data_IF_731463512191
#
_entry.id   IF_731463512191
#
_cell.length_a   1.000
_cell.length_b   1.000
_cell.length_c   1.000
_cell.angle_alpha   90.00
_cell.angle_beta   90.00
_cell.angle_gamma   90.00
#
_symmetry.space_group_name_H-M   'P 1'
#
loop_
_entity.id
_entity.type
_entity.pdbx_description
1 polymer ?
#
# COMPACT_ATOMS: atom_id res chain seq x y z
N UNK A 1 -14.91 3.26 -12.65
CA UNK A 1 -14.82 4.05 -11.64
C UNK A 1 -15.38 4.86 -10.60
N UNK A 2 -16.55 5.21 -11.57
CA UNK A 2 -17.50 6.54 -11.18
C UNK A 2 -18.72 6.08 -9.75
N UNK A 3 -18.92 4.48 -10.45
CA UNK A 3 -19.54 3.89 -8.69
C UNK A 3 -18.62 3.53 -7.56
N UNK A 4 -17.39 3.26 -7.52
CA UNK A 4 -16.45 3.42 -7.13
C UNK A 4 -15.90 4.64 -5.70
N UNK A 5 -16.06 6.04 -6.85
CA UNK A 5 -15.94 6.93 -5.68
C UNK A 5 -17.07 7.44 -5.25
N UNK A 6 -18.46 6.91 -5.12
CA UNK A 6 -19.17 8.03 -4.91
C UNK A 6 -20.70 6.80 -4.23
N UNK A 7 -20.34 5.60 -4.27
CA UNK A 7 -21.10 4.99 -3.60
C UNK A 7 -21.31 3.96 -2.09
N UNK A 8 -20.04 4.08 -1.69
CA UNK A 8 -19.94 3.60 -0.48
C UNK A 8 -18.54 3.93 0.15
N UNK A 9 -18.84 4.35 1.32
CA UNK A 9 -17.52 4.42 1.88
C UNK A 9 -16.15 3.64 2.21
N UNK A 10 -15.50 4.35 1.24
CA UNK A 10 -14.36 4.57 2.16
C UNK A 10 -13.17 3.70 2.23
N UNK A 11 -13.10 2.37 1.52
CA UNK A 11 -12.24 1.35 1.78
C UNK A 11 -11.55 1.36 0.32
N UNK A 12 -11.65 2.70 -0.53
CA UNK A 12 -11.29 2.25 -1.68
C UNK A 12 -9.29 2.93 -1.47
N UNK A 13 -8.42 2.49 -2.37
CA UNK A 13 -6.81 2.98 -2.56
C UNK A 13 -6.74 3.74 -3.77
N UNK A 14 -6.80 4.74 -4.10
CA UNK A 14 -6.57 5.38 -5.47
C UNK A 14 -4.76 5.64 -5.43
N UNK A 15 -4.42 5.23 -6.96
CA UNK A 15 -3.04 5.41 -6.98
C UNK A 15 -2.29 5.84 -8.60
N UNK A 16 -1.69 6.92 -8.54
CA UNK A 16 -1.40 7.12 -9.96
C UNK A 16 -0.74 6.07 -10.71
N UNK A 17 -0.97 5.67 -11.73
CA UNK A 17 -0.12 4.47 -12.75
C UNK A 17 1.10 4.89 -13.10
N UNK A 18 1.11 6.04 -13.20
CA UNK A 18 3.08 6.74 -13.73
C UNK A 18 4.26 6.83 -12.10
N UNK A 19 2.96 6.79 -11.21
CA UNK A 19 3.47 7.34 -9.94
C UNK A 19 4.55 5.83 -9.54
N UNK A 20 5.52 6.15 -8.56
CA UNK A 20 6.23 5.12 -7.68
C UNK A 20 6.25 5.73 -6.44
N UNK A 21 7.11 4.84 -5.39
CA UNK A 21 7.38 4.86 -4.21
C UNK A 21 6.25 5.85 -3.14
N UNK A 22 4.67 5.43 -3.63
CA UNK A 22 3.95 5.56 -3.04
C UNK A 22 3.70 6.94 -2.77
N UNK A 23 3.60 7.79 -3.94
CA UNK A 23 3.62 9.44 -3.72
C UNK A 23 2.41 9.09 -4.77
N UNK A 24 1.38 10.19 -4.36
CA UNK A 24 0.09 10.40 -4.86
C UNK A 24 -0.77 9.46 -4.70
N UNK A 25 -1.08 8.67 -3.33
CA UNK A 25 -2.00 7.32 -3.40
C UNK A 25 -2.70 8.41 -1.93
N UNK A 26 -4.03 8.07 -2.67
CA UNK A 26 -5.08 8.47 -1.95
C UNK A 26 -5.78 7.28 -1.32
N UNK A 27 -5.90 7.31 0.20
CA UNK A 27 -6.67 6.33 1.17
C UNK A 27 -8.08 6.75 1.35
N UNK A 28 -9.54 6.62 0.83
CA UNK A 28 -10.33 7.75 1.07
C UNK A 28 -10.40 7.91 2.30
N UNK A 29 -10.30 6.38 3.35
CA UNK A 29 -11.00 6.46 4.46
C UNK A 29 -10.24 7.45 5.57
N UNK A 30 -8.90 8.10 5.20
CA UNK A 30 -8.23 8.94 5.76
C UNK A 30 -8.53 10.30 5.39
N UNK A 31 -9.24 10.82 4.34
CA UNK A 31 -9.27 11.78 3.42
C UNK A 31 -10.38 12.70 4.01
N UNK A 32 -10.17 14.17 3.89
CA UNK A 32 -11.03 15.01 4.23
C UNK A 32 -11.85 14.79 2.93
N UNK A 33 -12.94 15.44 3.23
CA UNK A 33 -14.05 15.72 1.85
C UNK A 33 -13.47 16.99 0.77
N UNK A 34 -12.60 17.89 1.40
CA UNK A 34 -12.05 18.43 0.06
C UNK A 34 -11.26 17.85 -0.34
N UNK A 35 -10.31 17.22 -0.09
CA UNK A 35 -9.08 16.03 -0.57
C UNK A 35 -10.20 15.37 -1.49
N UNK A 36 -10.91 14.45 -1.19
CA UNK A 36 -11.41 13.84 -1.75
C UNK A 36 -12.34 14.28 -3.04
N UNK A 37 -12.53 15.40 -2.84
CA UNK A 37 -13.58 16.54 -4.42
C UNK A 37 -12.19 16.44 -5.15
N UNK A 38 -11.07 17.17 -4.74
CA UNK A 38 -9.65 17.21 -5.27
C UNK A 38 -9.45 16.16 -6.44
N UNK A 39 -9.42 15.16 -5.51
CA UNK A 39 -8.86 13.60 -6.48
C UNK A 39 -10.21 13.11 -7.05
N UNK A 40 -11.09 13.25 -6.41
CA UNK A 40 -12.62 13.39 -8.10
C UNK A 40 -12.10 13.84 -9.02
N UNK A 41 -11.75 15.07 -9.25
CA UNK A 41 -11.90 16.17 -10.31
C UNK A 41 -10.30 15.25 -10.89
N UNK A 42 -9.24 15.15 -10.25
CA UNK A 42 -8.05 14.57 -11.09
C UNK A 42 -8.42 13.51 -11.68
N UNK A 43 -8.69 12.63 -11.16
CA UNK A 43 -9.60 11.58 -12.02
C UNK A 43 -10.43 11.95 -12.83
N UNK A 44 -11.47 12.55 -13.02
CA UNK A 44 -12.26 12.76 -14.01
C UNK A 44 -11.52 13.76 -15.37
N UNK A 45 -10.10 14.67 -14.99
CA UNK A 45 -9.79 14.78 -16.19
C UNK A 45 -9.11 13.87 -16.34
N UNK A 46 -8.40 12.60 -16.21
CA UNK A 46 -7.15 11.85 -16.57
C UNK A 46 -7.38 10.43 -16.26
N UNK A 47 -8.69 9.86 -16.12
CA UNK A 47 -8.97 9.00 -15.81
C UNK A 47 -8.10 7.32 -15.69
N UNK A 48 -7.50 7.41 -17.27
CA UNK A 48 -6.72 6.16 -17.30
C UNK A 48 -5.43 6.57 -16.53
N UNK A 49 -4.96 7.30 -15.64
CA UNK A 49 -3.69 7.94 -14.75
C UNK A 49 -4.14 7.50 -13.63
N UNK A 50 -5.42 6.66 -13.35
CA UNK A 50 -5.61 6.20 -11.60
C UNK A 50 -6.11 4.65 -11.96
N UNK A 51 -5.77 4.14 -10.25
CA UNK A 51 -6.19 2.68 -10.49
C UNK A 51 -7.05 2.92 -8.78
N UNK A 52 -8.09 2.42 -8.91
CA UNK A 52 -8.57 1.85 -7.71
C UNK A 52 -8.54 0.77 -7.41
N UNK A 53 -8.61 0.50 -6.19
CA UNK A 53 -8.48 -1.13 -5.32
C UNK A 53 -9.39 -0.87 -3.84
N UNK A 54 -10.15 -1.97 -3.35
CA UNK A 54 -10.51 -2.07 -2.54
C UNK A 54 -8.90 -1.78 -1.10
N UNK A 55 -9.27 -1.30 -0.18
CA UNK A 55 -8.26 -1.33 0.82
C UNK A 55 -8.37 -2.17 1.64
N UNK A 56 -7.26 -3.27 1.24
CA UNK A 56 -7.07 -4.64 2.11
C UNK A 56 -6.52 -4.00 3.46
N UNK A 57 -6.62 -4.43 4.71
CA UNK A 57 -6.07 -5.10 5.67
C UNK A 57 -4.93 -5.31 6.01
N UNK A 58 -3.75 -5.21 5.97
CA UNK A 58 -2.43 -5.59 5.96
C UNK A 58 -1.98 -6.54 7.30
N UNK A 59 -1.63 -7.69 7.49
CA UNK A 59 -1.01 -7.96 8.38
C UNK A 59 -0.15 -7.15 9.27
N UNK A 60 -0.16 -7.59 10.28
CA UNK A 60 0.57 -6.66 11.73
C UNK A 60 1.60 -7.77 12.28
N UNK A 61 3.08 -7.24 12.75
CA UNK A 61 3.81 -8.22 12.90
C UNK A 61 4.70 -6.94 14.33
N UNK A 62 4.92 -7.68 15.60
CA UNK A 62 5.51 -7.09 16.59
C UNK A 62 7.11 -6.30 16.06
N UNK A 63 7.09 -5.32 15.95
CA UNK A 63 8.81 -4.45 15.93
C UNK A 63 8.59 -3.38 16.92
N UNK A 64 10.16 -3.96 16.98
CA UNK A 64 10.97 -2.70 17.77
C UNK A 64 10.75 -1.31 17.64
N UNK A 65 10.34 -0.57 18.19
CA UNK A 65 10.30 1.19 18.48
C UNK A 65 10.73 1.81 19.17
N UNK A 66 11.89 2.20 19.65
CA UNK A 66 12.53 2.40 21.07
C UNK A 66 12.50 1.92 21.76
N UNK A 67 11.68 1.80 23.07
CA UNK A 67 11.79 0.55 24.05
C UNK A 67 10.81 -0.29 24.36
N UNK A 68 9.52 -0.13 22.98
CA UNK A 68 8.77 -0.86 23.01
C UNK A 68 8.29 -1.47 21.88
N UNK A 69 7.77 -2.85 21.93
CA UNK A 69 7.60 -3.68 20.52
C UNK A 69 6.08 -3.23 20.59
N UNK A 70 5.63 -3.15 19.65
CA UNK A 70 4.43 -2.00 18.43
C UNK A 70 4.13 -2.53 17.57
N UNK A 71 2.81 -3.37 17.18
CA UNK A 71 2.57 -3.81 16.30
C UNK A 71 2.46 -2.98 15.02
N UNK A 72 2.45 -3.37 13.70
CA UNK A 72 3.80 -2.55 12.46
C UNK A 72 3.08 -3.34 11.32
N UNK A 73 2.34 -2.80 10.17
CA UNK A 73 1.36 -3.41 9.14
C UNK A 73 3.23 -3.77 7.82
N UNK A 74 2.73 -5.20 7.60
CA UNK A 74 3.97 -5.23 6.91
C UNK A 74 3.73 -5.97 5.16
N UNK A 75 4.18 -6.15 4.42
CA UNK A 75 4.07 -7.19 3.40
C UNK A 75 5.35 -7.91 2.92
N UNK A 76 5.02 -8.84 2.56
CA UNK A 76 6.06 -10.02 1.72
C UNK A 76 6.08 -9.67 -0.03
N UNK A 77 7.66 -9.67 -0.52
CA UNK A 77 7.52 -9.55 -1.64
C UNK A 77 8.14 -10.80 -2.10
N UNK A 78 7.78 -11.58 -2.81
CA UNK A 78 8.55 -12.79 -3.16
C UNK A 78 9.50 -12.78 -4.23
N UNK A 79 10.24 -13.16 -4.69
CA UNK A 79 10.61 -13.23 -5.89
C UNK A 79 10.31 -14.51 -6.97
N UNK A 80 9.68 -14.13 -8.09
CA UNK A 80 9.32 -14.89 -8.75
C UNK A 80 9.87 -14.98 -10.08
N UNK A 81 10.52 -15.94 -10.68
CA UNK A 81 11.09 -16.02 -12.00
C UNK A 81 9.89 -16.57 -12.80
N UNK A 82 9.91 -16.54 -14.07
CA UNK A 82 8.29 -16.39 -14.50
C UNK A 82 9.45 -16.74 -16.60
N UNK A 83 8.71 -17.82 -17.14
CA UNK A 83 9.27 -18.21 -18.33
C UNK A 83 8.00 -19.61 -18.51
N UNK A 84 8.64 -20.51 -19.07
CA UNK A 84 7.86 -21.86 -19.64
C UNK A 84 7.61 -22.30 -18.38
N UNK A 85 8.33 -21.91 -17.06
CA UNK A 85 7.78 -22.67 -15.81
C UNK A 85 8.00 -21.51 -15.03
N UNK A 86 7.41 -21.62 -13.56
CA UNK A 86 7.31 -20.70 -12.56
C UNK A 86 8.50 -20.52 -11.59
N UNK A 87 9.03 -20.15 -10.93
CA UNK A 87 10.20 -20.68 -9.72
C UNK A 87 9.86 -19.72 -8.94
N UNK A 88 9.83 -19.54 -7.72
CA UNK A 88 9.62 -18.97 -6.50
C UNK A 88 11.06 -19.23 -5.78
N UNK A 89 11.93 -18.19 -5.93
CA UNK A 89 13.16 -18.11 -5.15
C UNK A 89 13.30 -18.47 -3.66
N UNK A 90 14.06 -19.01 -2.79
CA UNK A 90 14.22 -19.27 -1.55
C UNK A 90 13.86 -18.13 -1.04
N UNK A 91 14.18 -17.15 -1.05
CA UNK A 91 14.08 -15.72 -0.41
C UNK A 91 13.16 -14.52 -0.89
N UNK A 92 12.65 -13.94 0.11
CA UNK A 92 12.00 -12.79 -0.64
C UNK A 92 12.24 -11.40 0.36
N UNK A 93 11.62 -10.52 0.30
CA UNK A 93 11.81 -9.09 1.14
C UNK A 93 10.70 -8.82 1.88
N UNK A 94 11.09 -9.03 3.16
CA UNK A 94 9.76 -8.21 3.70
C UNK A 94 9.59 -6.67 4.75
N UNK A 95 8.72 -6.01 4.30
CA UNK A 95 9.03 -4.39 4.67
C UNK A 95 7.92 -4.75 5.50
N UNK A 96 8.74 -3.88 6.34
CA UNK A 96 7.96 -3.09 7.53
C UNK A 96 7.51 -1.86 7.68
N UNK A 97 6.05 -0.89 7.85
CA UNK A 97 6.05 0.14 8.24
C UNK A 97 6.52 0.70 9.76
N UNK A 98 7.49 1.34 9.65
CA UNK A 98 7.97 2.34 10.62
C UNK A 98 6.91 3.18 11.31
N UNK A 99 6.08 4.00 10.66
CA UNK A 99 5.13 4.67 11.25
C UNK A 99 3.77 3.61 11.98
N UNK A 100 3.78 3.98 13.40
CA UNK A 100 2.25 3.36 13.93
C UNK A 100 1.38 3.59 12.84
N UNK A 101 0.36 2.87 12.70
CA UNK A 101 -1.37 2.53 12.27
C UNK A 101 -0.99 3.12 10.50
N UNK A 102 0.01 3.51 9.73
CA UNK A 102 0.54 3.32 8.34
C UNK A 102 0.50 2.18 7.45
N UNK A 103 -0.16 2.30 6.92
CA UNK A 103 -0.69 0.77 5.40
C UNK A 103 0.07 1.32 4.58
N UNK A 104 1.20 2.07 4.53
CA UNK A 104 2.25 2.03 3.78
C UNK A 104 3.46 1.92 4.34
N UNK A 105 3.39 0.70 3.58
CA UNK A 105 4.95 -0.19 4.17
C UNK A 105 5.84 0.40 2.96
N UNK A 106 6.12 1.10 2.65
CA UNK A 106 7.33 1.89 1.57
C UNK A 106 9.07 2.16 2.24
N UNK A 107 9.80 1.94 2.04
CA UNK A 107 10.89 1.99 2.15
C UNK A 107 11.52 3.60 1.87
N UNK A 108 10.68 4.34 0.84
CA UNK A 108 11.33 5.25 0.40
C UNK A 108 10.28 6.84 1.12
N UNK A 109 9.22 6.02 1.95
CA UNK A 109 8.61 6.47 2.65
C UNK A 109 8.97 6.30 4.59
N UNK A 110 9.89 5.90 4.95
CA UNK A 110 10.26 5.51 6.03
C UNK A 110 10.01 4.32 6.55
N UNK A 111 10.26 3.61 5.59
CA UNK A 111 9.41 1.90 6.17
C UNK A 111 10.75 1.35 6.23
N UNK A 112 10.65 0.22 6.93
CA UNK A 112 11.90 -0.67 7.31
C UNK A 112 11.88 -2.12 7.12
N UNK A 113 12.65 -2.99 6.93
CA UNK A 113 12.75 -4.38 6.21
C UNK A 113 12.45 -5.19 7.67
N UNK A 114 12.56 -6.37 7.35
CA UNK A 114 12.66 -7.62 8.24
C UNK A 114 12.85 -8.84 8.16
N UNK A 115 13.81 -9.51 8.54
CA UNK A 115 14.26 -10.70 8.05
C UNK A 115 13.40 -11.56 7.51
N UNK A 116 13.07 -12.34 6.56
CA UNK A 116 12.18 -13.28 6.53
C UNK A 116 12.37 -14.96 5.80
N UNK A 117 12.07 -15.70 7.33
CA UNK A 117 12.58 -16.85 7.16
C UNK A 117 11.21 -17.71 6.82
N UNK A 118 12.04 -18.59 5.86
CA UNK A 118 11.09 -19.29 5.01
C UNK A 118 11.02 -21.01 5.84
N UNK A 119 9.99 -21.36 6.62
CA UNK A 119 10.03 -22.97 7.10
C UNK A 119 9.35 -24.31 6.62
#
# INVERSE_FOLDING_TARGET
>A
IRSCLVGSEMCIRDRPVAESGGYGIVIGKNCSRSEKESTIRKIMNNPRNFVAQPLISLSTTPTYSGDNLEPRHLDLRPFILSGEKHYVTVGGLTRVALKKGSTVVNSSQGGGSKDTWIV
#
